data_IF_215191643015
#
_entry.id   IF_215191643015
#
_cell.length_a   1.000
_cell.length_b   1.000
_cell.length_c   1.000
_cell.angle_alpha   90.00
_cell.angle_beta   90.00
_cell.angle_gamma   90.00
#
_symmetry.space_group_name_H-M   'P 1'
#
loop_
_entity.id
_entity.type
_entity.pdbx_description
1 polymer ?
#
# COMPACT_ATOMS: atom_id res chain seq x y z
N UNK A 1 18.69 -4.71 -16.92
CA UNK A 1 19.03 -3.34 -17.00
C UNK A 1 17.80 -2.54 -17.59
N UNK A 2 16.51 -2.42 -16.43
CA UNK A 2 15.57 -2.02 -17.36
C UNK A 2 15.43 -0.20 -17.11
N UNK A 3 15.03 0.61 -18.49
CA UNK A 3 15.16 2.07 -18.26
C UNK A 3 13.83 2.25 -17.15
N UNK A 4 13.80 2.72 -15.93
CA UNK A 4 12.67 3.50 -15.31
C UNK A 4 12.06 4.50 -16.12
N UNK A 5 12.85 5.14 -17.05
CA UNK A 5 11.88 6.50 -17.67
C UNK A 5 12.73 6.86 -18.83
N UNK A 6 12.12 7.68 -19.60
CA UNK A 6 12.43 8.15 -21.20
C UNK A 6 11.49 9.58 -20.97
N UNK A 7 12.68 10.85 -21.31
CA UNK A 7 12.26 12.00 -21.70
C UNK A 7 13.09 12.85 -22.16
N UNK A 8 12.67 13.94 -21.95
CA UNK A 8 13.34 14.98 -23.28
C UNK A 8 13.95 16.00 -22.03
N UNK A 9 14.87 16.77 -21.38
CA UNK A 9 15.27 17.91 -20.69
C UNK A 9 15.22 18.96 -22.33
N UNK A 10 14.84 19.47 -22.13
CA UNK A 10 14.72 21.15 -22.86
C UNK A 10 15.54 21.98 -22.28
N UNK A 11 16.29 22.71 -22.96
CA UNK A 11 16.96 23.76 -22.59
C UNK A 11 17.18 25.00 -23.58
N UNK A 12 16.69 25.65 -23.25
CA UNK A 12 16.13 26.95 -24.25
C UNK A 12 15.40 26.42 -25.53
N UNK A 13 16.43 26.59 -26.97
CA UNK A 13 15.69 25.72 -28.25
C UNK A 13 16.12 24.46 -28.61
N UNK A 14 16.73 24.02 -27.66
CA UNK A 14 17.63 22.34 -27.52
C UNK A 14 16.56 21.35 -26.79
N UNK A 15 16.01 20.33 -27.21
CA UNK A 15 15.45 19.23 -26.98
C UNK A 15 16.19 18.05 -26.96
N UNK A 16 17.07 17.57 -25.41
CA UNK A 16 18.05 16.63 -26.02
C UNK A 16 16.89 15.11 -25.11
N UNK A 17 16.91 13.75 -25.83
CA UNK A 17 16.41 12.55 -25.72
C UNK A 17 17.41 12.00 -24.30
N UNK A 18 16.36 11.48 -22.76
CA UNK A 18 17.42 10.73 -22.13
C UNK A 18 16.24 9.27 -21.55
N UNK A 19 17.55 8.78 -21.58
CA UNK A 19 16.88 7.59 -20.69
C UNK A 19 17.50 7.53 -19.39
N UNK A 20 16.58 7.44 -17.97
CA UNK A 20 17.28 7.41 -17.14
C UNK A 20 17.27 5.29 -16.76
N UNK A 21 18.18 5.16 -16.26
CA UNK A 21 18.63 3.73 -15.89
C UNK A 21 18.91 3.76 -13.83
N UNK A 22 18.15 2.62 -13.53
CA UNK A 22 18.79 2.48 -11.91
C UNK A 22 20.09 2.33 -11.82
N UNK A 23 20.59 3.18 -10.94
CA UNK A 23 22.42 2.72 -10.75
C UNK A 23 22.25 1.42 -9.49
N UNK A 24 21.53 1.14 -8.55
CA UNK A 24 21.25 0.11 -7.73
C UNK A 24 20.30 -0.62 -7.97
N UNK A 25 20.20 -1.76 -8.10
CA UNK A 25 18.78 -3.00 -8.39
C UNK A 25 19.10 -3.47 -6.88
N UNK A 26 18.20 -3.37 -5.97
CA UNK A 26 17.93 -4.07 -4.43
C UNK A 26 17.66 -5.24 -5.14
N UNK A 27 18.21 -6.31 -5.00
CA UNK A 27 18.18 -7.81 -5.12
C UNK A 27 17.66 -8.36 -4.00
N UNK A 28 16.63 -7.74 -3.20
CA UNK A 28 15.98 -8.41 -1.75
C UNK A 28 15.21 -9.74 -2.25
N UNK A 29 16.11 -10.99 -1.62
CA UNK A 29 15.46 -12.45 -1.86
C UNK A 29 13.94 -11.49 -1.39
N UNK A 30 13.05 -12.11 -1.68
CA UNK A 30 11.71 -12.52 -1.42
C UNK A 30 11.64 -13.97 -0.58
N UNK A 31 11.64 -13.46 0.64
CA UNK A 31 11.27 -14.66 1.68
C UNK A 31 10.24 -14.72 1.86
N UNK A 32 9.85 -16.36 1.44
CA UNK A 32 8.01 -16.90 2.01
C UNK A 32 8.56 -17.55 2.99
N UNK A 33 7.04 -16.99 3.91
CA UNK A 33 7.05 -17.60 5.55
C UNK A 33 6.28 -19.35 5.20
N UNK A 34 6.93 -20.49 5.29
CA UNK A 34 7.06 -21.61 5.60
C UNK A 34 6.38 -21.71 7.02
N UNK A 35 5.17 -23.44 6.90
CA UNK A 35 5.40 -24.27 8.35
C UNK A 35 6.63 -24.55 8.84
N UNK A 36 7.05 -25.03 9.74
CA UNK A 36 8.40 -25.46 10.49
C UNK A 36 8.42 -26.77 10.37
N UNK A 37 7.04 -27.31 10.38
CA UNK A 37 6.70 -28.83 10.40
C UNK A 37 6.71 -29.32 9.00
N UNK A 38 5.73 -29.16 7.97
CA UNK A 38 4.97 -29.73 6.71
C UNK A 38 5.90 -28.63 5.75
N UNK A 39 6.63 -27.98 5.63
CA UNK A 39 7.67 -26.61 5.01
C UNK A 39 6.09 -26.31 3.58
N UNK A 40 5.52 -26.00 4.20
CA UNK A 40 4.40 -25.59 3.19
C UNK A 40 3.89 -24.09 3.49
N UNK A 41 3.57 -23.55 2.20
CA UNK A 41 3.53 -21.59 2.57
C UNK A 41 2.33 -21.75 3.34
N UNK A 42 2.21 -20.68 4.17
CA UNK A 42 1.24 -20.08 5.55
C UNK A 42 0.12 -19.32 4.40
N UNK A 43 -1.08 -19.36 5.13
CA UNK A 43 -2.23 -18.77 4.84
C UNK A 43 -2.31 -17.91 5.54
N UNK A 44 -2.95 -16.78 4.86
CA UNK A 44 -3.56 -15.96 6.44
C UNK A 44 -4.89 -15.91 6.23
N UNK A 45 -5.87 -16.03 7.20
CA UNK A 45 -7.52 -15.83 7.24
C UNK A 45 -7.45 -15.14 8.23
N UNK A 46 -8.38 -14.01 7.50
CA UNK A 46 -9.23 -13.21 9.27
C UNK A 46 -10.29 -13.58 9.28
N UNK A 47 -10.33 -13.80 10.69
CA UNK A 47 -11.12 -14.83 11.28
C UNK A 47 -12.28 -13.92 12.81
N UNK A 48 -13.74 -13.51 12.27
CA UNK A 48 -14.21 -12.74 13.35
C UNK A 48 -14.34 -13.13 14.62
N UNK A 49 -13.62 -13.08 16.00
CA UNK A 49 -13.82 -13.42 17.56
C UNK A 49 -14.81 -13.65 17.50
N UNK A 50 -16.27 -12.92 17.64
CA UNK A 50 -17.55 -13.03 17.69
C UNK A 50 -18.42 -14.47 17.05
N UNK A 51 -18.38 -14.61 15.94
CA UNK A 51 -19.20 -15.57 15.47
C UNK A 51 -17.97 -16.71 14.86
N UNK A 52 -16.61 -16.74 14.86
CA UNK A 52 -15.61 -18.11 14.42
C UNK A 52 -15.99 -18.12 12.71
N UNK A 53 -16.37 -17.16 12.19
CA UNK A 53 -16.19 -17.28 10.70
C UNK A 53 -15.13 -16.49 10.04
N UNK A 54 -14.80 -17.06 8.71
CA UNK A 54 -13.67 -16.47 7.76
C UNK A 54 -14.37 -15.14 7.28
N UNK A 55 -14.05 -13.38 7.63
CA UNK A 55 -14.58 -12.54 7.26
C UNK A 55 -13.49 -12.54 5.93
N UNK A 56 -14.19 -12.04 4.77
CA UNK A 56 -13.82 -11.63 3.49
C UNK A 56 -13.52 -9.84 3.83
N UNK A 57 -12.31 -9.64 3.09
CA UNK A 57 -11.46 -8.27 2.90
C UNK A 57 -12.53 -7.29 2.87
N UNK A 58 -13.71 -7.38 2.12
CA UNK A 58 -14.59 -6.68 1.62
C UNK A 58 -15.60 -6.18 2.87
N UNK A 59 -15.93 -7.51 3.47
CA UNK A 59 -16.64 -6.84 5.02
C UNK A 59 -16.08 -6.55 6.22
N UNK A 60 -14.97 -6.23 5.46
CA UNK A 60 -13.97 -5.61 6.93
C UNK A 60 -13.97 -4.11 6.74
N UNK A 61 -15.15 -3.51 7.73
CA UNK A 61 -15.59 -1.91 8.14
C UNK A 61 -14.16 -1.48 8.46
N UNK A 62 -13.34 -0.03 8.37
CA UNK A 62 -12.16 0.62 9.25
C UNK A 62 -13.41 1.64 10.61
N UNK A 63 -12.70 1.40 11.59
CA UNK A 63 -13.54 1.86 11.99
C UNK A 63 -12.29 2.80 13.40
N UNK A 64 -12.87 4.14 13.97
CA UNK A 64 -11.97 4.64 14.86
C UNK A 64 -12.43 4.29 16.15
N UNK A 65 -11.86 4.22 17.06
CA UNK A 65 -11.83 4.45 18.81
C UNK A 65 -11.91 5.42 19.31
N UNK A 66 -12.87 6.14 19.45
CA UNK A 66 -13.01 7.81 19.76
C UNK A 66 -13.15 7.46 21.67
N UNK A 67 -13.87 6.06 22.34
CA UNK A 67 -14.01 5.64 23.44
C UNK A 67 -14.06 4.77 24.10
N UNK A 68 -13.62 4.01 25.42
CA UNK A 68 -13.22 2.84 25.53
C UNK A 68 -14.40 1.61 24.70
N UNK A 69 -14.13 0.90 24.28
CA UNK A 69 -15.39 -0.13 22.98
C UNK A 69 -16.31 1.07 22.54
N UNK A 70 -16.10 1.68 22.06
CA UNK A 70 -16.95 2.81 21.11
C UNK A 70 -16.60 3.17 19.98
N UNK A 71 -16.97 2.09 19.05
CA UNK A 71 -16.16 2.42 17.17
C UNK A 71 -17.05 4.04 16.43
N UNK A 72 -16.49 4.21 16.01
CA UNK A 72 -17.49 5.23 14.81
C UNK A 72 -16.66 4.31 13.76
N UNK A 73 -17.26 4.09 12.55
CA UNK A 73 -17.17 3.44 10.91
C UNK A 73 -16.62 4.56 10.34
N UNK A 74 -15.78 4.61 9.46
CA UNK A 74 -15.45 5.32 8.38
C UNK A 74 -15.52 5.20 7.21
N UNK A 75 -16.32 5.14 6.63
CA UNK A 75 -15.94 5.09 5.07
C UNK A 75 -14.62 5.56 4.40
N UNK A 76 -14.34 4.86 3.49
CA UNK A 76 -12.87 5.27 2.81
C UNK A 76 -12.76 6.30 1.99
N UNK A 77 -14.25 6.90 1.85
CA UNK A 77 -14.36 7.96 0.64
C UNK A 77 -14.32 8.80 1.63
N UNK A 78 -14.93 8.96 2.95
CA UNK A 78 -14.34 9.83 4.05
C UNK A 78 -12.74 10.27 4.51
N UNK A 79 -12.35 8.99 4.58
CA UNK A 79 -10.98 9.03 4.91
C UNK A 79 -10.10 9.60 3.72
N UNK A 80 -10.27 9.52 2.30
CA UNK A 80 -9.65 10.16 1.35
C UNK A 80 -10.06 11.88 1.77
N UNK A 81 -10.92 11.94 1.16
CA UNK A 81 -11.61 13.52 1.45
C UNK A 81 -10.62 14.25 2.72
N UNK A 82 -10.70 13.76 3.88
CA UNK A 82 -9.66 13.97 4.95
C UNK A 82 -7.76 13.79 5.05
N UNK A 83 -7.62 13.30 3.81
CA UNK A 83 -6.25 13.29 3.59
C UNK A 83 -6.11 14.09 2.24
N UNK A 84 -7.08 14.19 1.72
CA UNK A 84 -6.66 15.67 0.20
C UNK A 84 -6.76 16.37 1.34
N UNK A 85 -7.73 17.50 1.97
CA UNK A 85 -7.79 18.54 2.93
C UNK A 85 -6.56 19.11 3.31
N UNK A 86 -5.91 17.71 3.99
CA UNK A 86 -4.73 17.89 4.92
C UNK A 86 -3.34 18.17 3.73
N UNK A 87 -3.09 17.88 2.64
CA UNK A 87 -2.11 18.18 1.56
C UNK A 87 -2.21 19.51 0.96
N UNK A 88 -3.18 19.96 0.88
CA UNK A 88 -4.18 20.98 0.54
C UNK A 88 -3.63 22.20 1.58
N UNK A 89 -3.88 21.96 2.60
CA UNK A 89 -3.47 23.14 3.84
C UNK A 89 -1.56 23.16 4.14
N UNK A 90 -0.88 21.84 3.76
CA UNK A 90 0.21 21.43 3.75
C UNK A 90 1.12 22.43 2.88
N UNK A 91 0.65 23.37 1.70
CA UNK A 91 1.42 23.85 0.51
C UNK A 91 1.22 25.06 0.63
#
# INVERSE_FOLDING_TARGET
MHTVWKGGISFGLVNIPVKLFTATENKDIKLRQLHKECHTPINYKKVCANCGEEVAPEQIVKAYEYAKNKFIELDDEELEKLRKENEEKSR
#
